data_IF_924992851094
#
_entry.id   IF_924992851094
#
_cell.length_a   1.000
_cell.length_b   1.000
_cell.length_c   1.000
_cell.angle_alpha   90.00
_cell.angle_beta   90.00
_cell.angle_gamma   90.00
#
_symmetry.space_group_name_H-M   'P 1'
#
loop_
_entity.id
_entity.type
_entity.pdbx_description
1 polymer ?
#
# COMPACT_ATOMS: atom_id res chain seq x y z
N UNK A 1 -0.90 -15.59 -7.91
CA UNK A 1 -1.05 -14.17 -7.91
C UNK A 1 -0.87 -13.50 -6.06
N UNK A 2 -1.93 -14.71 -5.76
CA UNK A 2 -2.75 -14.04 -4.04
C UNK A 2 -1.21 -13.58 -3.04
N UNK A 3 -0.45 -14.50 -2.57
CA UNK A 3 0.84 -14.40 -1.72
C UNK A 3 1.65 -13.52 -2.70
N UNK A 4 1.03 -12.82 -4.13
CA UNK A 4 2.31 -11.98 -4.18
C UNK A 4 1.80 -10.06 -3.37
N UNK A 5 0.51 -10.02 -3.44
CA UNK A 5 -0.27 -8.74 -2.64
C UNK A 5 -0.17 -9.30 -1.13
N UNK A 6 -0.43 -10.24 -0.46
CA UNK A 6 -0.96 -10.46 0.70
C UNK A 6 0.30 -9.59 1.38
N UNK A 7 1.68 -9.82 1.80
CA UNK A 7 2.36 -8.87 2.57
C UNK A 7 2.11 -7.59 2.59
N UNK A 8 1.95 -7.00 1.23
CA UNK A 8 2.04 -5.75 1.19
C UNK A 8 0.27 -5.25 1.64
N UNK A 9 -0.30 -5.58 1.67
CA UNK A 9 -1.91 -5.37 2.03
C UNK A 9 -1.43 -5.25 3.82
N UNK A 10 -0.94 -6.37 4.20
CA UNK A 10 -1.17 -6.77 6.00
C UNK A 10 -0.58 -5.45 6.53
N UNK A 11 0.83 -4.94 5.57
CA UNK A 11 1.74 -3.51 5.88
C UNK A 11 0.82 -2.82 6.03
N UNK A 12 -0.02 -2.49 5.21
CA UNK A 12 -0.79 -1.26 5.47
C UNK A 12 -2.15 -1.96 6.03
N UNK A 13 -2.52 -2.20 6.60
CA UNK A 13 -3.34 -2.85 7.61
C UNK A 13 -2.98 -2.66 8.83
N UNK A 14 -1.91 -3.75 9.27
CA UNK A 14 -0.85 -3.51 10.68
C UNK A 14 -0.95 -2.02 11.14
N UNK A 15 -0.40 -0.90 9.94
CA UNK A 15 -0.24 0.43 10.05
C UNK A 15 -0.83 0.95 10.99
N UNK A 16 -2.33 1.01 10.48
CA UNK A 16 -3.56 1.74 11.43
C UNK A 16 -3.59 1.76 12.64
N UNK A 17 -2.95 0.27 13.32
CA UNK A 17 -3.02 -0.56 14.62
C UNK A 17 -1.23 0.19 15.25
N UNK A 18 -0.57 0.24 14.67
CA UNK A 18 0.93 0.40 14.97
C UNK A 18 1.25 1.56 15.44
N UNK A 19 0.21 2.89 14.12
CA UNK A 19 0.97 4.24 13.87
C UNK A 19 -0.55 4.80 14.39
N UNK A 20 -1.06 5.39 15.03
CA UNK A 20 -2.45 5.94 15.60
C UNK A 20 -2.88 7.22 15.02
N UNK A 21 -1.58 8.22 14.77
CA UNK A 21 -1.32 9.11 14.47
C UNK A 21 -2.08 10.23 13.64
N UNK A 22 -3.54 11.27 14.15
CA UNK A 22 -4.20 12.02 13.53
C UNK A 22 -3.89 12.29 12.46
N UNK A 23 -2.53 12.42 12.07
CA UNK A 23 -2.46 13.21 10.33
C UNK A 23 -3.80 12.98 9.18
N UNK A 24 -4.00 13.64 8.80
CA UNK A 24 -4.92 13.28 7.71
C UNK A 24 -3.75 12.77 6.33
N UNK A 25 -2.78 13.34 6.37
CA UNK A 25 -2.08 12.88 5.02
C UNK A 25 -1.40 11.31 4.92
N UNK A 26 -1.13 11.08 6.56
CA UNK A 26 -0.77 10.08 6.61
C UNK A 26 -1.91 8.54 6.88
N UNK A 27 -3.19 9.17 7.27
CA UNK A 27 -4.28 8.17 7.30
C UNK A 27 -4.72 7.92 5.55
N UNK A 28 -4.45 8.74 4.44
CA UNK A 28 -5.10 8.96 3.40
C UNK A 28 -3.93 7.75 2.45
N UNK A 29 -2.18 7.84 3.28
CA UNK A 29 -1.14 7.20 2.04
C UNK A 29 -1.57 5.63 3.29
N UNK A 30 -2.12 5.56 4.02
CA UNK A 30 -2.44 3.75 4.99
C UNK A 30 -3.78 3.54 4.31
N UNK A 31 -4.64 4.39 3.89
CA UNK A 31 -6.03 3.91 3.24
C UNK A 31 -5.64 3.77 1.66
N UNK A 32 -4.50 4.40 1.12
CA UNK A 32 -4.21 4.35 -0.37
C UNK A 32 -3.59 3.00 -0.54
N UNK A 33 -2.21 2.78 0.22
CA UNK A 33 -1.98 1.48 -0.19
C UNK A 33 -2.61 0.42 0.51
N UNK A 34 -3.61 0.63 1.63
CA UNK A 34 -4.65 -0.88 2.17
C UNK A 34 -5.72 -1.42 0.74
N UNK A 35 -6.37 0.39 0.54
CA UNK A 35 -7.62 -0.18 -0.79
C UNK A 35 -6.79 -1.12 -2.11
N UNK A 36 -5.58 0.05 -1.99
CA UNK A 36 -4.88 -0.80 -3.72
C UNK A 36 -4.77 -1.97 -3.29
N UNK A 37 -3.67 -2.86 -2.53
CA UNK A 37 -3.54 -4.50 -2.14
C UNK A 37 -4.97 -4.99 -2.34
N UNK A 38 -6.23 -4.36 -1.33
CA UNK A 38 -7.13 -4.96 -1.00
C UNK A 38 -8.03 -5.12 -2.26
N UNK A 39 -7.87 -3.81 -3.54
CA UNK A 39 -8.76 -4.57 -4.43
C UNK A 39 -8.11 -5.21 -5.23
N UNK A 40 -6.32 -5.93 -5.22
CA UNK A 40 -6.10 -6.61 -6.09
C UNK A 40 -6.11 -7.83 -5.04
N UNK A 41 -6.04 -8.18 -3.67
CA UNK A 41 -6.51 -9.53 -3.46
C UNK A 41 -8.21 -9.88 -3.93
N UNK A 42 -9.08 -9.10 -3.98
CA UNK A 42 -9.97 -9.07 -4.45
C UNK A 42 -10.22 -9.62 -5.63
N UNK A 43 -9.70 -9.19 -6.25
CA UNK A 43 -9.47 -9.19 -8.22
C UNK A 43 -9.13 -11.00 -8.15
N UNK A 44 -7.83 -11.03 -7.16
CA UNK A 44 -7.01 -12.29 -7.47
C UNK A 44 -8.77 -13.33 -7.35
N UNK A 45 -9.15 -13.04 -5.64
CA UNK A 45 -10.26 -14.33 -5.15
C UNK A 45 -11.57 -14.57 -5.65
N UNK A 46 -11.86 -13.34 -6.47
CA UNK A 46 -13.12 -13.11 -7.01
C UNK A 46 -13.18 -13.14 -8.68
N UNK A 47 -12.23 -12.42 -9.29
CA UNK A 47 -12.16 -12.32 -10.62
C UNK A 47 -11.50 -12.90 -11.55
N UNK A 48 -10.00 -13.36 -10.64
CA UNK A 48 -9.02 -14.06 -11.86
C UNK A 48 -9.16 -15.57 -11.18
N UNK A 49 -10.28 -16.35 -11.96
CA UNK A 49 -10.74 -17.59 -11.74
C UNK A 49 -9.69 -18.64 -12.72
N UNK A 50 -8.69 -17.78 -13.33
CA UNK A 50 -7.30 -18.73 -13.74
C UNK A 50 -6.35 -17.60 -13.62
N UNK A 51 -5.16 -17.81 -12.72
CA UNK A 51 -4.44 -17.14 -12.77
C UNK A 51 -3.30 -18.37 -13.48
N UNK A 52 -2.70 -17.67 -14.75
CA UNK A 52 -1.47 -18.38 -15.07
C UNK A 52 -0.36 -18.93 -14.15
N UNK A 53 0.52 -20.07 -14.35
CA UNK A 53 1.68 -20.34 -13.93
C UNK A 53 2.61 -19.12 -13.95
N UNK A 54 3.92 -18.62 -12.66
CA UNK A 54 4.80 -17.59 -13.11
C UNK A 54 5.71 -18.64 -11.93
N UNK A 55 6.90 -18.52 -12.73
CA UNK A 55 8.27 -18.82 -12.08
C UNK A 55 8.57 -18.41 -10.72
N UNK A 56 8.66 -19.17 -9.67
CA UNK A 56 8.92 -18.82 -8.35
C UNK A 56 10.02 -17.63 -8.35
N UNK A 57 11.26 -17.12 -8.70
CA UNK A 57 11.79 -16.37 -9.30
C UNK A 57 10.81 -14.68 -9.11
N UNK A 58 10.06 -14.86 -10.45
CA UNK A 58 9.35 -13.70 -10.67
C UNK A 58 8.63 -13.48 -9.43
N UNK A 59 7.76 -14.13 -8.45
CA UNK A 59 6.64 -14.69 -7.49
C UNK A 59 7.57 -13.80 -6.49
N UNK A 60 8.94 -14.36 -6.17
CA UNK A 60 9.61 -13.76 -4.39
C UNK A 60 10.18 -12.27 -4.90
N UNK A 61 10.76 -11.56 -6.54
CA UNK A 61 10.83 -10.42 -6.68
C UNK A 61 9.54 -9.52 -6.57
N UNK A 62 8.83 -9.99 -7.03
CA UNK A 62 7.72 -9.23 -7.51
C UNK A 62 6.88 -8.87 -5.40
N UNK A 63 6.27 -9.92 -4.79
CA UNK A 63 6.39 -9.98 -3.57
C UNK A 63 6.74 -9.33 -2.41
N UNK A 64 8.70 -9.72 -2.56
CA UNK A 64 9.36 -8.61 -1.99
C UNK A 64 9.19 -6.81 -2.25
N UNK A 65 9.42 -6.70 -4.20
CA UNK A 65 9.40 -5.42 -4.12
C UNK A 65 7.85 -4.68 -3.50
N UNK A 66 6.64 -5.09 -3.64
CA UNK A 66 5.63 -4.54 -3.12
C UNK A 66 5.63 -4.48 -1.32
N UNK A 67 6.55 -5.57 -0.96
CA UNK A 67 6.46 -5.65 0.77
C UNK A 67 7.32 -4.15 1.05
N UNK A 68 8.79 -4.19 0.66
CA UNK A 68 9.19 -2.93 0.46
C UNK A 68 8.94 -1.62 0.10
N UNK A 69 8.33 -1.53 -0.94
CA UNK A 69 7.49 -0.52 -1.17
C UNK A 69 6.61 0.17 -0.08
N UNK A 70 5.45 -0.71 0.27
CA UNK A 70 4.41 -0.29 1.22
C UNK A 70 5.09 0.03 2.36
N UNK A 71 6.03 -0.96 3.11
CA UNK A 71 6.94 -0.77 4.24
C UNK A 71 7.45 0.53 3.77
N UNK A 72 7.95 1.16 3.22
CA UNK A 72 9.45 2.17 3.21
C UNK A 72 8.44 3.63 3.11
N UNK A 73 7.31 3.29 2.24
CA UNK A 73 5.90 4.89 2.14
C UNK A 73 5.63 4.74 3.69
N UNK A 74 4.92 3.81 4.25
CA UNK A 74 4.36 4.32 5.54
C UNK A 74 5.53 4.64 6.85
N UNK A 75 6.47 4.17 6.97
CA UNK A 75 7.50 4.33 7.56
C UNK A 75 8.79 6.21 7.27
N UNK A 76 8.77 5.91 5.75
CA UNK A 76 8.90 7.69 5.35
C UNK A 76 8.38 8.72 6.36
N UNK A 77 6.55 8.12 5.96
CA UNK A 77 5.75 9.15 6.43
C UNK A 77 5.38 9.08 8.25
N UNK A 78 5.92 7.99 8.71
CA UNK A 78 5.72 8.05 10.29
C UNK A 78 7.45 9.08 10.83
N UNK A 79 8.25 9.37 9.69
CA UNK A 79 9.28 9.84 10.26
C UNK A 79 8.86 11.37 9.33
N UNK A 80 8.16 11.82 8.76
CA UNK A 80 7.90 12.95 8.20
C UNK A 80 6.84 13.69 9.40
N UNK A 81 6.09 13.39 9.87
CA UNK A 81 5.38 13.94 11.31
C UNK A 81 5.98 14.84 11.94
N UNK A 82 5.08 15.88 11.86
CA UNK A 82 5.60 17.16 12.65
C UNK A 82 5.98 18.01 11.78
N UNK A 83 6.52 17.65 10.52
CA UNK A 83 7.46 18.76 10.12
C UNK A 83 6.69 19.91 9.28
N UNK A 84 6.61 20.73 8.77
CA UNK A 84 5.62 21.92 8.12
C UNK A 84 5.36 21.45 6.43
N UNK A 85 4.18 21.21 6.02
CA UNK A 85 3.57 20.82 4.65
C UNK A 85 4.54 21.54 4.08
N UNK A 86 4.52 21.05 2.86
CA UNK A 86 5.13 21.53 1.29
C UNK A 86 4.53 22.65 1.07
N UNK A 87 4.91 24.15 0.25
CA UNK A 87 4.43 25.26 0.14
C UNK A 87 3.70 24.36 -1.37
N UNK A 88 3.74 23.47 -2.13
CA UNK A 88 2.27 23.14 -3.02
C UNK A 88 1.84 21.89 -2.73
N UNK A 89 0.27 21.71 -2.28
CA UNK A 89 0.03 20.59 -1.85
C UNK A 89 -0.85 19.77 -2.51
N UNK A 90 -0.46 18.46 -3.46
CA UNK A 90 -0.76 17.43 -3.93
C UNK A 90 -1.61 16.52 -3.93
N UNK A 91 -1.89 16.71 -2.05
CA UNK A 91 -2.81 15.63 -1.38
C UNK A 91 -4.46 15.16 -2.57
N UNK A 92 -4.99 16.29 -2.55
CA UNK A 92 -6.58 16.59 -3.24
C UNK A 92 -6.11 15.88 -4.94
N UNK A 93 -4.95 16.00 -5.65
CA UNK A 93 -4.37 15.53 -6.60
C UNK A 93 -4.39 14.57 -6.72
N UNK A 94 -3.67 13.91 -5.92
CA UNK A 94 -3.75 12.43 -5.22
C UNK A 94 -4.32 11.77 -5.33
N UNK A 95 -5.71 12.07 -4.44
CA UNK A 95 -6.66 11.64 -4.24
C UNK A 95 -7.47 11.40 -5.35
N UNK A 96 -7.61 12.17 -6.35
CA UNK A 96 -8.49 12.10 -7.67
C UNK A 96 -7.57 11.41 -8.37
N UNK A 97 -6.23 11.00 -8.38
CA UNK A 97 -5.40 9.91 -9.64
C UNK A 97 -5.59 8.69 -9.41
N UNK A 98 -5.54 8.25 -7.91
CA UNK A 98 -5.54 7.25 -7.31
C UNK A 98 -6.91 6.86 -6.88
N UNK A 99 -7.89 7.04 -7.31
CA UNK A 99 -9.66 6.54 -7.05
C UNK A 99 -9.87 6.12 -8.51
#
# INVERSE_FOLDING_TARGET
MLLLYSPAFLVGVASFWLYPADDSRFLFLKSAVTIHFFKRLFEVIFIHKYSGEMSLDTIIIILVSYFFVSLSLIYTQTFNQGLSEPSIDLKYLGIVLFL
#
